data_IF_563810942380
#
_entry.id   IF_563810942380
#
_cell.length_a   1.000
_cell.length_b   1.000
_cell.length_c   1.000
_cell.angle_alpha   90.00
_cell.angle_beta   90.00
_cell.angle_gamma   90.00
#
_symmetry.space_group_name_H-M   'P 1'
#
loop_
_entity.id
_entity.type
_entity.pdbx_description
1 polymer ?
#
# COMPACT_ATOMS: atom_id res chain seq x y z
N UNK A 1 19.94 0.45 2.13
CA UNK A 1 19.01 -0.31 1.17
C UNK A 1 17.74 -1.21 2.00
N UNK A 2 16.74 -0.61 2.51
CA UNK A 2 16.11 -1.41 2.87
C UNK A 2 14.72 -1.57 1.83
N UNK A 3 13.73 -2.29 1.97
CA UNK A 3 12.37 -1.99 1.36
C UNK A 3 11.28 -1.47 2.32
N UNK A 4 10.43 -0.60 1.75
CA UNK A 4 9.35 -0.09 2.56
C UNK A 4 8.33 -0.55 1.38
N UNK A 5 7.07 -0.72 2.39
CA UNK A 5 5.74 -0.65 1.66
C UNK A 5 4.66 0.56 1.95
N UNK A 6 4.29 1.48 1.54
CA UNK A 6 3.32 2.23 1.79
C UNK A 6 2.07 1.37 1.16
N UNK A 7 0.97 1.73 2.30
CA UNK A 7 -0.37 1.72 1.78
C UNK A 7 -1.34 2.70 2.04
N UNK A 8 -1.58 3.26 1.06
CA UNK A 8 -2.73 4.62 0.98
C UNK A 8 -4.15 4.21 0.35
N UNK A 9 -5.30 5.10 0.72
CA UNK A 9 -6.20 5.06 -0.35
C UNK A 9 -6.41 6.09 -1.41
N UNK A 10 -6.99 5.72 -2.54
CA UNK A 10 -7.70 6.96 -3.26
C UNK A 10 -9.19 7.24 -3.52
N UNK A 11 -9.81 7.74 -3.93
CA UNK A 11 -10.91 7.75 -4.15
C UNK A 11 -11.52 7.15 -5.92
N UNK A 12 -12.04 5.82 -5.45
CA UNK A 12 -12.41 4.97 -6.84
C UNK A 12 -13.74 5.85 -7.00
N UNK A 13 -13.87 6.26 -8.68
CA UNK A 13 -15.59 6.79 -8.72
C UNK A 13 -16.30 5.20 -8.59
N UNK A 14 -17.41 5.81 -8.28
CA UNK A 14 -18.36 5.33 -7.38
C UNK A 14 -19.47 5.94 -7.59
N UNK A 15 -20.67 5.77 -8.28
CA UNK A 15 -22.04 5.59 -8.32
C UNK A 15 -22.64 6.19 -7.00
N UNK A 16 -22.40 5.29 -5.95
CA UNK A 16 -22.44 5.92 -4.01
C UNK A 16 -21.70 6.56 -3.91
N UNK A 17 -22.01 8.62 -3.05
CA UNK A 17 -21.02 9.06 -3.01
C UNK A 17 -21.03 8.71 -1.35
N UNK A 18 -21.55 8.18 -0.74
CA UNK A 18 -21.69 8.16 0.60
C UNK A 18 -20.29 7.55 0.98
N UNK A 19 -19.60 6.86 0.22
CA UNK A 19 -18.43 6.23 0.92
C UNK A 19 -17.10 6.88 0.92
N UNK A 20 -17.43 7.82 -0.13
CA UNK A 20 -16.54 8.45 0.19
C UNK A 20 -15.41 9.43 1.05
N UNK A 21 -16.24 9.56 2.30
CA UNK A 21 -15.67 9.80 3.82
C UNK A 21 -14.95 9.31 4.15
N UNK A 22 -15.23 7.67 4.03
CA UNK A 22 -14.25 6.45 4.53
C UNK A 22 -12.89 6.36 3.92
N UNK A 23 -12.68 7.10 2.47
CA UNK A 23 -11.51 6.95 1.60
C UNK A 23 -10.42 7.10 2.97
N UNK A 24 -9.36 6.61 2.73
CA UNK A 24 -8.17 6.89 3.80
C UNK A 24 -8.49 7.17 5.19
N UNK A 25 -9.61 6.70 5.72
CA UNK A 25 -9.77 7.01 7.07
C UNK A 25 -9.85 5.66 8.03
N UNK A 26 -9.01 4.93 7.68
CA UNK A 26 -8.54 3.62 8.34
C UNK A 26 -7.55 3.53 9.07
N UNK A 27 -7.91 2.97 10.59
CA UNK A 27 -7.12 2.55 11.28
C UNK A 27 -6.43 1.08 11.05
N UNK A 28 -5.08 0.82 11.10
CA UNK A 28 -4.35 -0.39 11.06
C UNK A 28 -4.45 -0.96 12.58
N UNK A 29 -5.18 -2.15 12.48
CA UNK A 29 -5.22 -3.38 13.16
C UNK A 29 -3.75 -3.26 14.04
N UNK A 30 -3.64 -3.81 15.46
CA UNK A 30 -2.19 -3.58 16.08
C UNK A 30 -1.66 -4.26 16.00
N UNK A 31 -1.69 -5.53 14.96
CA UNK A 31 -0.84 -6.53 14.90
C UNK A 31 -0.18 -5.78 13.81
N UNK A 32 -0.04 -5.41 12.61
CA UNK A 32 0.65 -4.70 12.20
C UNK A 32 1.24 -3.73 12.86
N UNK A 33 2.84 -3.75 12.71
CA UNK A 33 4.10 -3.46 13.02
C UNK A 33 4.06 -1.95 11.83
N UNK A 34 3.50 -0.48 11.93
CA UNK A 34 3.49 0.30 10.91
C UNK A 34 3.62 1.69 11.48
N UNK A 35 4.54 2.42 10.52
CA UNK A 35 4.18 3.79 10.95
C UNK A 35 3.53 4.84 10.21
N UNK A 36 2.91 5.82 10.87
CA UNK A 36 2.00 6.02 9.84
C UNK A 36 3.32 7.64 9.17
N UNK A 37 2.48 7.67 7.84
CA UNK A 37 3.56 9.31 7.40
C UNK A 37 2.96 9.81 6.11
N UNK A 38 3.28 10.91 6.14
CA UNK A 38 2.59 11.56 5.20
C UNK A 38 3.08 11.61 3.80
N UNK A 39 2.62 11.51 2.95
CA UNK A 39 3.64 11.47 1.30
C UNK A 39 2.30 12.51 0.34
N UNK A 40 3.27 13.05 -0.93
CA UNK A 40 2.33 13.89 -1.44
C UNK A 40 1.99 13.04 -3.02
N UNK A 41 0.98 12.89 -3.30
CA UNK A 41 0.36 12.10 -4.48
C UNK A 41 -0.74 13.03 -4.90
N UNK A 42 -0.68 13.05 -5.88
CA UNK A 42 -1.48 14.10 -7.40
C UNK A 42 -1.62 15.48 -6.60
N UNK A 43 -0.47 16.06 -6.10
CA UNK A 43 -0.34 17.94 -5.26
C UNK A 43 -1.03 17.77 -3.93
N UNK A 44 -1.08 16.87 -3.73
CA UNK A 44 -2.33 16.67 -2.40
C UNK A 44 -1.22 15.80 -1.40
N UNK A 45 -1.51 16.35 0.00
CA UNK A 45 -0.63 15.45 0.94
C UNK A 45 -1.49 14.25 1.76
N UNK A 46 -1.80 13.31 1.43
CA UNK A 46 -2.76 12.03 2.16
C UNK A 46 -1.28 11.30 3.38
N UNK A 47 -2.13 10.87 4.22
CA UNK A 47 -1.99 10.04 4.98
C UNK A 47 -1.38 8.61 4.54
N UNK A 48 -0.78 7.87 4.83
CA UNK A 48 -0.38 6.63 4.11
C UNK A 48 0.61 5.92 5.85
N UNK A 49 0.24 4.65 5.36
CA UNK A 49 1.51 3.56 6.08
C UNK A 49 2.82 2.95 6.11
N UNK A 50 3.85 3.28 6.36
CA UNK A 50 4.86 2.53 6.31
C UNK A 50 4.79 1.41 6.48
N UNK A 51 4.73 0.05 6.08
CA UNK A 51 5.70 -0.94 6.57
C UNK A 51 7.28 -1.41 6.52
N UNK A 52 7.86 -1.01 7.18
CA UNK A 52 9.43 -1.11 7.74
C UNK A 52 9.54 -2.50 6.63
N UNK A 53 10.30 -2.43 5.80
CA UNK A 53 10.49 -4.04 5.37
C UNK A 53 11.99 -4.64 5.37
N UNK A 54 12.49 -4.68 6.38
CA UNK A 54 14.24 -5.56 6.18
C UNK A 54 15.07 -4.95 5.70
N UNK A 55 16.25 -5.26 5.92
CA UNK A 55 17.48 -4.81 5.49
C UNK A 55 17.74 -5.87 4.11
N UNK A 56 17.96 -4.59 2.90
CA UNK A 56 18.16 -5.49 1.69
C UNK A 56 19.52 -6.33 1.72
N UNK A 57 19.86 -6.87 2.33
CA UNK A 57 21.33 -6.99 2.23
C UNK A 57 20.86 -8.84 2.76
N UNK A 58 20.74 -9.63 1.08
CA UNK A 58 20.85 -10.86 1.11
C UNK A 58 19.77 -11.84 0.61
N UNK A 59 18.75 -11.40 1.92
CA UNK A 59 17.36 -12.11 1.72
C UNK A 59 15.64 -12.08 2.07
N UNK A 60 15.01 -10.70 1.42
CA UNK A 60 13.60 -10.20 1.55
C UNK A 60 12.80 -11.53 2.09
N UNK A 61 12.65 -11.04 3.45
CA UNK A 61 11.94 -12.01 4.07
C UNK A 61 11.04 -11.13 4.56
N UNK A 62 9.59 -11.16 4.33
CA UNK A 62 8.33 -10.25 4.99
C UNK A 62 8.37 -11.11 6.58
N UNK A 63 8.18 -10.56 7.52
CA UNK A 63 7.43 -10.82 8.62
C UNK A 63 5.83 -12.30 7.82
N UNK A 64 6.33 -13.50 8.42
CA UNK A 64 5.88 -14.81 7.92
C UNK A 64 4.83 -14.11 7.63
N UNK A 65 3.75 -13.45 8.25
CA UNK A 65 2.22 -13.11 8.36
C UNK A 65 1.85 -11.64 7.91
N UNK A 66 2.75 -10.71 6.92
CA UNK A 66 2.44 -9.42 6.62
C UNK A 66 1.29 -9.93 5.19
N UNK A 67 2.15 -10.52 4.27
CA UNK A 67 1.51 -10.88 3.23
C UNK A 67 0.03 -11.07 3.39
N UNK A 68 -0.43 -11.86 4.34
CA UNK A 68 -1.90 -12.25 4.72
C UNK A 68 -2.40 -11.12 5.43
N UNK A 69 -1.87 -10.77 6.36
CA UNK A 69 -2.85 -9.87 7.21
C UNK A 69 -3.33 -8.63 6.54
N UNK A 70 -2.16 -8.27 5.45
CA UNK A 70 -2.26 -7.17 4.56
C UNK A 70 -3.33 -7.63 3.69
N UNK A 71 -3.61 -8.42 3.19
CA UNK A 71 -4.21 -9.49 2.11
C UNK A 71 -5.93 -9.25 2.73
N UNK A 72 -5.57 -9.98 3.66
CA UNK A 72 -6.85 -9.50 4.63
C UNK A 72 -7.22 -8.32 4.65
N UNK A 73 -6.72 -7.35 5.25
CA UNK A 73 -7.30 -6.09 5.81
C UNK A 73 -7.98 -5.48 4.43
N UNK A 74 -6.71 -5.06 3.21
CA UNK A 74 -7.07 -5.02 1.61
C UNK A 74 -8.56 -5.77 1.18
N UNK A 75 -8.79 -6.54 1.47
CA UNK A 75 -9.93 -7.55 1.33
C UNK A 75 -11.02 -7.09 1.75
N UNK A 76 -11.22 -6.14 3.00
CA UNK A 76 -12.42 -5.55 3.79
C UNK A 76 -12.50 -4.41 3.60
N UNK A 77 -10.97 -3.56 3.21
CA UNK A 77 -11.09 -2.17 2.56
C UNK A 77 -12.14 -1.97 0.86
N UNK A 78 -11.79 -3.16 0.50
CA UNK A 78 -12.58 -3.59 -0.63
C UNK A 78 -13.95 -3.14 -0.81
N UNK A 79 -14.61 -3.91 0.39
CA UNK A 79 -16.22 -3.80 0.44
C UNK A 79 -16.72 -2.50 0.18
N UNK A 80 -16.05 -1.51 0.23
CA UNK A 80 -16.05 0.04 0.06
C UNK A 80 -16.29 0.15 -1.80
N UNK A 81 -16.80 0.39 -1.96
CA UNK A 81 -17.43 0.75 -3.42
C UNK A 81 -16.25 2.04 -4.01
N UNK A 82 -16.27 2.96 -2.81
CA UNK A 82 -15.66 4.26 -3.26
C UNK A 82 -13.82 4.07 -2.92
N UNK A 83 -13.61 3.00 -2.17
CA UNK A 83 -12.43 2.56 -1.90
C UNK A 83 -11.10 2.39 -2.99
N UNK A 84 -10.30 2.94 -3.09
CA UNK A 84 -9.13 2.27 -4.25
C UNK A 84 -8.02 2.08 -3.36
N UNK A 85 -7.61 0.78 -2.57
CA UNK A 85 -6.54 0.55 -1.62
C UNK A 85 -5.05 0.51 -2.88
N UNK A 86 -4.18 1.50 -2.59
CA UNK A 86 -3.02 1.61 -3.22
C UNK A 86 -2.02 1.37 -2.38
N UNK A 87 -1.22 0.40 -3.43
CA UNK A 87 0.83 -0.24 -2.31
C UNK A 87 1.81 0.89 -3.39
N UNK A 88 2.76 1.35 -2.26
CA UNK A 88 3.46 1.38 -3.15
C UNK A 88 5.13 1.16 -2.78
N UNK A 89 5.42 0.12 -3.23
CA UNK A 89 6.85 -0.55 -3.05
C UNK A 89 8.03 0.15 -3.12
N UNK A 90 9.00 0.15 -2.95
CA UNK A 90 10.15 1.02 -3.03
C UNK A 90 11.40 0.42 -2.47
N UNK A 91 12.33 0.42 -2.66
CA UNK A 91 13.76 1.34 -2.28
C UNK A 91 14.09 1.77 -1.57
N UNK A 92 14.50 1.61 0.15
CA UNK A 92 14.56 3.11 0.65
C UNK A 92 16.38 3.08 0.45
N UNK A 93 16.48 4.48 0.30
CA UNK A 93 17.86 4.71 0.27
C UNK A 93 17.75 6.18 0.75
N UNK A 94 16.59 6.75 0.82
CA UNK A 94 16.35 8.06 1.62
C UNK A 94 14.89 8.21 1.43
N UNK A 95 14.08 8.46 2.93
CA UNK A 95 12.69 9.06 2.18
C UNK A 95 12.26 10.48 1.81
N UNK A 96 13.34 11.23 1.36
CA UNK A 96 13.41 12.84 0.95
C UNK A 96 12.98 12.75 -0.37
N UNK A 97 13.05 11.42 -1.38
CA UNK A 97 12.89 11.60 -2.31
C UNK A 97 11.24 10.84 -2.75
N UNK A 98 10.89 10.41 -1.67
CA UNK A 98 9.26 9.80 -1.82
C UNK A 98 8.35 10.44 -2.73
N UNK A 99 8.57 10.00 -3.91
CA UNK A 99 7.33 10.58 -5.16
C UNK A 99 6.48 9.00 -5.60
N UNK A 100 5.45 8.43 -5.44
CA UNK A 100 5.14 7.67 -5.81
C UNK A 100 3.92 8.54 -7.75
N UNK A 101 4.28 9.85 -7.80
CA UNK A 101 4.28 10.32 -8.53
C UNK A 101 4.70 9.77 -10.48
N UNK A 102 6.01 8.88 -9.85
CA UNK A 102 7.30 9.04 -10.51
C UNK A 102 6.69 7.74 -11.29
N UNK A 103 5.94 6.89 -10.59
CA UNK A 103 5.97 5.57 -11.31
C UNK A 103 4.44 5.25 -11.56
N UNK A 104 4.43 4.69 -12.57
CA UNK A 104 3.14 4.36 -13.35
C UNK A 104 2.09 3.68 -12.67
N UNK A 105 1.36 3.79 -12.55
CA UNK A 105 0.29 2.94 -11.34
C UNK A 105 -0.17 1.38 -12.58
N UNK A 106 0.10 0.21 -12.03
CA UNK A 106 -0.45 -0.95 -12.11
C UNK A 106 -1.94 -1.64 -11.79
N UNK A 107 -2.48 -1.87 -12.32
CA UNK A 107 -3.87 -2.53 -11.97
C UNK A 107 -3.63 -4.08 -11.64
N UNK A 108 -3.38 -4.61 -10.24
CA UNK A 108 -3.23 -5.41 -9.80
C UNK A 108 -4.09 -6.47 -8.84
N UNK A 109 -5.22 -7.67 -9.26
CA UNK A 109 -6.04 -8.33 -8.43
C UNK A 109 -5.49 -8.49 -7.22
N UNK A 110 -6.72 -9.03 -6.00
CA UNK A 110 -6.16 -9.08 -4.70
C UNK A 110 -5.79 -10.47 -4.20
N UNK A 111 -6.61 -11.07 -5.49
CA UNK A 111 -5.92 -12.74 -5.45
C UNK A 111 -4.27 -12.82 -5.23
N UNK A 112 -3.87 -11.99 -6.93
CA UNK A 112 -2.14 -11.78 -7.14
C UNK A 112 -1.47 -11.03 -6.00
N UNK A 113 -1.92 -10.45 -5.14
CA UNK A 113 -1.18 -9.66 -4.09
C UNK A 113 0.16 -10.63 -3.21
N UNK A 114 -0.44 -11.68 -2.82
CA UNK A 114 0.97 -12.70 -2.63
C UNK A 114 1.45 -13.30 -3.27
N UNK A 115 1.29 -13.74 -4.47
CA UNK A 115 2.37 -13.42 -5.81
C UNK A 115 3.81 -12.32 -5.76
N UNK A 116 2.65 -11.32 -5.70
CA UNK A 116 3.53 -10.24 -5.52
C UNK A 116 4.89 -9.63 -4.67
N UNK A 117 4.17 -9.90 -3.55
CA UNK A 117 4.97 -10.87 -2.85
C UNK A 117 6.00 -11.38 -2.95
N UNK A 118 5.60 -12.87 -3.08
CA UNK A 118 6.48 -13.72 -3.77
C UNK A 118 7.80 -13.51 -4.60
N UNK A 119 7.92 -12.59 -5.99
CA UNK A 119 7.86 -12.53 -6.79
C UNK A 119 9.37 -11.21 -6.51
N UNK A 120 9.59 -10.98 -4.90
CA UNK A 120 10.22 -9.66 -4.57
C UNK A 120 10.07 -8.52 -5.25
N UNK A 121 9.03 -8.55 -5.98
CA UNK A 121 9.12 -6.92 -6.34
C UNK A 121 9.84 -5.87 -5.77
N UNK A 122 10.68 -4.98 -5.67
CA UNK A 122 10.84 -3.94 -4.96
C UNK A 122 10.92 -2.62 -5.37
N UNK A 123 10.00 -2.38 -6.47
CA UNK A 123 9.58 -0.81 -7.04
C UNK A 123 8.78 -1.22 -7.57
N UNK A 124 7.50 -0.12 -7.62
CA UNK A 124 5.59 -0.47 -7.78
C UNK A 124 4.86 0.06 -7.71
N UNK A 125 3.97 0.95 -8.28
CA UNK A 125 2.87 1.51 -7.56
C UNK A 125 1.69 0.23 -8.01
N UNK A 126 0.78 0.24 -7.37
CA UNK A 126 0.11 -0.76 -7.38
C UNK A 126 -1.46 -0.52 -6.86
N UNK A 127 -2.03 -0.09 -7.81
CA UNK A 127 -3.86 -0.12 -7.80
C UNK A 127 -4.58 -1.48 -7.47
N UNK A 128 -5.32 -2.32 -6.04
CA UNK A 128 -5.74 -2.76 -5.61
C UNK A 128 -7.21 -3.22 -6.31
N UNK A 129 -6.99 -4.43 -7.03
CA UNK A 129 -8.82 -4.40 -7.22
C UNK A 129 -9.10 -5.43 -7.09
N UNK A 130 -11.03 -6.00 -7.14
CA UNK A 130 -11.38 -6.92 -6.23
C UNK A 130 -10.99 -7.82 -7.25
#
# INVERSE_FOLDING_TARGET
MSVSILYFEENRPSADYAGYGEVNRFRLPEAFEASPITLRRKGKSIAAWEFGWGAASAVYRPGSELPQQLSQFIAERLRHPCVQPVLFIFINDNHADLNPDKHQPASIPLADLPELFARKTFNGLFLIEK
#
